data_IF_292746762293
#
_entry.id   IF_292746762293
#
_cell.length_a   1.000
_cell.length_b   1.000
_cell.length_c   1.000
_cell.angle_alpha   90.00
_cell.angle_beta   90.00
_cell.angle_gamma   90.00
#
_symmetry.space_group_name_H-M   'P 1'
#
loop_
_entity.id
_entity.type
_entity.pdbx_description
1 polymer ?
#
# COMPACT_ATOMS: atom_id res chain seq x y z
N UNK A 1 -14.09 -13.31 -10.81
CA UNK A 1 -12.90 -12.06 -10.13
C UNK A 1 -13.38 -11.93 -8.82
N UNK A 2 -12.25 -11.96 -7.49
CA UNK A 2 -12.68 -12.16 -5.93
C UNK A 2 -13.52 -11.19 -6.10
N UNK A 3 -14.06 -11.05 -4.66
CA UNK A 3 -15.07 -9.83 -4.13
C UNK A 3 -14.44 -8.90 -3.71
N UNK A 4 -15.32 -8.00 -3.92
CA UNK A 4 -14.40 -6.52 -3.89
C UNK A 4 -13.76 -6.37 -2.16
N UNK A 5 -12.99 -5.58 -1.50
CA UNK A 5 -13.21 -5.39 -0.51
C UNK A 5 -13.52 -3.58 -0.04
N UNK A 6 -14.10 -3.73 0.90
CA UNK A 6 -15.05 -2.62 1.46
C UNK A 6 -13.89 -1.62 2.41
N UNK A 7 -13.09 -0.83 2.26
CA UNK A 7 -12.30 -0.27 3.86
C UNK A 7 -13.15 0.89 4.18
N UNK A 8 -13.46 0.75 5.43
CA UNK A 8 -14.55 1.56 6.01
C UNK A 8 -13.98 1.41 7.59
N UNK A 9 -14.06 2.71 8.08
CA UNK A 9 -13.36 3.29 9.37
C UNK A 9 -12.21 2.35 9.63
N UNK A 10 -11.37 2.40 8.45
CA UNK A 10 -9.77 1.76 9.07
C UNK A 10 -8.62 2.80 9.71
N UNK A 11 -8.41 2.72 10.97
CA UNK A 11 -7.39 3.91 11.64
C UNK A 11 -6.25 3.97 10.92
N UNK A 12 -5.85 2.79 10.19
CA UNK A 12 -4.42 2.53 9.72
C UNK A 12 -3.76 1.93 10.76
N UNK A 13 -2.31 0.99 10.35
CA UNK A 13 -1.39 -0.22 11.00
C UNK A 13 0.13 0.50 10.68
N UNK A 14 0.33 -0.76 10.51
CA UNK A 14 1.89 -0.83 10.17
C UNK A 14 1.94 -0.83 8.36
N UNK A 15 2.84 0.53 8.75
CA UNK A 15 2.98 0.84 6.67
C UNK A 15 3.20 -0.69 5.95
N UNK A 16 4.22 -1.71 6.42
CA UNK A 16 4.36 -2.92 5.99
C UNK A 16 3.56 -3.74 5.74
N UNK A 17 2.31 -4.07 6.46
CA UNK A 17 1.69 -4.87 6.36
C UNK A 17 0.71 -4.73 5.29
N UNK A 18 0.48 -3.19 5.26
CA UNK A 18 -0.83 -2.70 4.25
C UNK A 18 -0.30 -2.48 2.95
N UNK A 19 1.67 -2.53 2.78
CA UNK A 19 2.04 -2.79 1.68
C UNK A 19 1.78 -3.99 1.26
N UNK A 20 1.76 -5.35 1.91
CA UNK A 20 1.99 -6.32 1.71
C UNK A 20 0.43 -6.63 0.96
N UNK A 21 -0.83 -6.53 1.98
CA UNK A 21 -1.70 -6.52 1.82
C UNK A 21 -2.00 -5.73 0.51
N UNK A 22 -1.86 -4.74 -0.04
CA UNK A 22 -1.74 -3.70 -1.15
C UNK A 22 -1.19 -4.35 -2.21
N UNK A 23 0.09 -5.23 -2.02
CA UNK A 23 0.69 -5.72 -3.36
C UNK A 23 -0.30 -7.20 -3.75
N UNK A 24 -1.26 -7.91 -2.60
CA UNK A 24 -1.97 -9.13 -2.62
C UNK A 24 -2.74 -8.27 -3.62
N UNK A 25 -3.41 -7.68 -3.56
CA UNK A 25 -4.90 -6.75 -3.97
C UNK A 25 -4.52 -6.38 -5.41
N UNK A 26 -3.14 -6.04 -5.69
CA UNK A 26 -3.03 -5.69 -6.95
C UNK A 26 -3.04 -7.23 -8.01
N UNK A 27 -1.74 -7.95 -7.31
CA UNK A 27 -2.09 -9.50 -7.97
C UNK A 27 -3.21 -10.25 -8.63
N UNK A 28 -4.18 -9.91 -7.36
CA UNK A 28 -5.27 -10.27 -7.39
C UNK A 28 -6.18 -9.61 -8.53
N UNK A 29 -5.80 -8.73 -9.10
CA UNK A 29 -6.17 -7.48 -9.78
C UNK A 29 -8.05 -6.71 -8.83
N UNK A 30 -8.11 -7.38 -7.51
CA UNK A 30 -8.79 -7.20 -6.31
C UNK A 30 -9.78 -5.67 -6.31
N UNK A 31 -10.81 -5.83 -6.85
CA UNK A 31 -11.36 -4.05 -6.47
C UNK A 31 -11.17 -3.73 -5.23
N UNK A 32 -10.85 -2.75 -4.82
CA UNK A 32 -11.15 -1.99 -3.46
C UNK A 32 -11.65 -0.92 -3.66
N UNK A 33 -12.88 -0.38 -2.62
CA UNK A 33 -13.64 0.48 -2.49
C UNK A 33 -13.65 1.41 -0.98
N UNK A 34 -13.09 2.74 -1.15
CA UNK A 34 -12.27 3.64 -0.07
C UNK A 34 -13.98 4.38 0.25
N UNK A 35 -14.21 4.39 1.85
CA UNK A 35 -14.95 5.54 2.47
C UNK A 35 -14.02 5.88 3.43
N UNK A 36 -13.86 5.16 4.68
CA UNK A 36 -13.13 6.13 5.89
C UNK A 36 -11.45 5.32 6.28
N UNK A 37 -10.52 5.61 5.92
CA UNK A 37 -9.45 5.38 5.98
C UNK A 37 -8.60 6.37 6.19
N UNK A 38 -7.54 6.12 7.76
CA UNK A 38 -6.68 6.59 8.37
C UNK A 38 -5.10 6.41 7.92
N UNK A 39 -4.13 7.03 8.09
CA UNK A 39 -2.88 6.39 7.98
C UNK A 39 -2.23 5.55 6.77
N UNK A 40 -2.03 4.42 7.19
CA UNK A 40 -1.50 3.37 6.44
C UNK A 40 -2.25 2.67 5.06
N UNK A 41 -3.56 2.82 5.40
CA UNK A 41 -5.10 2.26 4.47
C UNK A 41 -4.60 3.43 3.21
N UNK A 42 -4.30 4.34 2.88
CA UNK A 42 -4.03 5.32 2.12
C UNK A 42 -3.59 4.65 0.99
N UNK A 43 -2.70 3.39 1.15
CA UNK A 43 -1.63 2.54 0.29
C UNK A 43 -2.68 2.24 -0.71
N UNK A 44 -3.74 2.08 -0.04
CA UNK A 44 -5.11 1.31 -1.15
C UNK A 44 -5.11 1.97 -2.49
N UNK A 45 -5.39 3.47 -2.24
CA UNK A 45 -4.80 4.33 -3.74
C UNK A 45 -4.06 3.96 -4.59
N UNK A 46 -3.13 2.92 -4.16
CA UNK A 46 -1.76 3.22 -5.17
C UNK A 46 -2.51 1.72 -6.47
N UNK A 47 -3.66 1.03 -5.99
CA UNK A 47 -3.94 0.19 -6.70
C UNK A 47 -4.34 0.23 -7.74
N UNK A 48 -4.57 -0.31 -9.27
CA UNK A 48 -4.89 0.17 -9.81
C UNK A 48 -6.53 -0.03 -10.20
N UNK A 49 -7.38 -0.68 -9.79
CA UNK A 49 -9.07 -1.11 -9.43
C UNK A 49 -9.22 -0.52 -8.02
N UNK A 50 -9.14 0.17 -7.79
CA UNK A 50 -9.34 1.17 -6.33
C UNK A 50 -10.42 2.34 -7.29
N UNK A 51 -11.56 2.25 -6.29
CA UNK A 51 -12.17 3.35 -6.07
C UNK A 51 -12.36 4.02 -4.64
N UNK A 52 -13.36 5.49 -5.06
CA UNK A 52 -13.36 6.33 -3.64
C UNK A 52 -15.12 6.29 -3.65
N UNK A 53 -15.77 6.56 -2.68
CA UNK A 53 -17.09 6.95 -2.28
C UNK A 53 -17.07 8.28 -2.43
N UNK A 54 -18.05 9.15 -2.90
CA UNK A 54 -18.25 10.88 -2.92
C UNK A 54 -17.90 11.32 -1.39
N UNK A 55 -18.51 10.55 -0.36
CA UNK A 55 -18.51 11.24 1.40
C UNK A 55 -17.07 10.69 1.85
N UNK A 56 -16.57 9.81 0.91
CA UNK A 56 -15.30 9.14 1.66
C UNK A 56 -14.14 10.19 2.40
N UNK A 57 -13.74 10.00 3.48
CA UNK A 57 -12.63 10.87 4.51
C UNK A 57 -11.62 9.92 4.59
N UNK A 58 -10.32 10.48 3.77
CA UNK A 58 -9.13 9.53 3.51
C UNK A 58 -7.95 11.18 4.16
N UNK A 59 -7.72 10.70 5.06
CA UNK A 59 -6.51 10.80 6.34
C UNK A 59 -5.14 10.60 6.21
N UNK A 60 -3.87 11.71 5.57
CA UNK A 60 -3.24 11.74 5.10
C UNK A 60 -2.24 11.74 6.26
N UNK A 61 -1.33 11.43 6.87
CA UNK A 61 -0.04 11.81 7.39
C UNK A 61 1.23 11.14 7.49
N UNK A 62 2.56 11.16 8.11
CA UNK A 62 3.43 10.98 8.21
C UNK A 62 3.61 9.74 9.04
N UNK A 63 4.12 8.22 8.59
CA UNK A 63 4.37 7.46 9.37
C UNK A 63 5.65 7.79 10.90
N UNK A 64 5.08 7.02 12.20
CA UNK A 64 5.67 7.08 13.04
C UNK A 64 5.27 5.76 14.01
N UNK A 65 6.91 5.98 14.69
CA UNK A 65 7.26 4.53 15.85
C UNK A 65 6.01 4.80 17.00
N UNK A 66 5.10 3.44 17.00
CA UNK A 66 3.80 3.86 18.03
C UNK A 66 4.23 4.35 19.35
N UNK A 67 5.19 3.47 19.71
CA UNK A 67 5.92 3.43 20.82
C UNK A 67 6.11 4.66 21.74
N UNK A 68 7.84 5.53 20.88
CA UNK A 68 8.21 6.84 21.34
C UNK A 68 7.50 7.75 20.26
N UNK A 69 6.62 7.80 19.46
CA UNK A 69 6.15 8.71 18.31
C UNK A 69 7.13 9.10 17.90
N UNK A 70 8.37 8.81 17.42
CA UNK A 70 9.23 9.86 16.51
C UNK A 70 8.53 9.48 14.78
N UNK A 71 8.83 10.32 14.25
CA UNK A 71 8.47 10.36 12.36
C UNK A 71 9.67 9.45 12.16
N UNK A 72 9.20 8.55 11.48
CA UNK A 72 10.05 7.35 10.31
C UNK A 72 10.06 8.36 9.00
N UNK A 73 11.15 9.32 8.52
CA UNK A 73 11.08 9.85 7.57
C UNK A 73 11.44 8.84 6.38
N UNK A 74 11.94 7.90 6.18
CA UNK A 74 11.82 6.54 5.31
C UNK A 74 10.72 5.79 4.83
N UNK A 75 10.02 5.69 5.97
CA UNK A 75 8.87 5.27 5.87
C UNK A 75 7.62 6.05 5.24
N UNK A 76 7.82 7.72 6.28
CA UNK A 76 6.53 8.50 5.44
C UNK A 76 7.27 9.12 3.81
N UNK A 77 8.55 8.87 3.52
CA UNK A 77 8.57 8.92 1.98
C UNK A 77 8.25 7.99 0.79
N UNK A 78 8.23 6.53 1.30
CA UNK A 78 7.91 5.49 1.02
C UNK A 78 6.65 5.27 0.29
N UNK A 79 5.73 5.94 1.98
CA UNK A 79 3.97 5.70 1.64
C UNK A 79 3.49 7.24 1.11
N UNK A 80 4.05 7.93 1.02
CA UNK A 80 4.01 9.15 -0.06
C UNK A 80 4.26 9.11 -1.67
N UNK A 81 5.44 8.35 -1.78
CA UNK A 81 5.61 8.34 -2.84
C UNK A 81 4.51 6.85 -4.03
N UNK A 82 3.92 6.52 -2.86
CA UNK A 82 3.07 5.42 -3.08
C UNK A 82 1.86 6.15 -3.48
N UNK A 83 1.20 7.27 -3.63
CA UNK A 83 0.04 7.80 -3.83
C UNK A 83 0.09 8.35 -5.38
N UNK A 84 -1.13 8.18 -6.05
CA UNK A 84 -0.95 8.96 -7.35
C UNK A 84 -0.76 10.26 -7.44
N UNK A 85 0.31 10.77 -8.72
CA UNK A 85 0.44 11.76 -8.60
C UNK A 85 -0.28 13.37 -8.09
N UNK A 86 -1.53 13.11 -9.11
CA UNK A 86 -2.31 14.18 -8.21
C UNK A 86 -2.22 14.61 -7.18
N UNK A 87 -2.77 13.22 -6.54
CA UNK A 87 -2.56 13.25 -4.69
C UNK A 87 -1.49 14.11 -4.11
N UNK A 88 0.03 13.30 -4.74
CA UNK A 88 0.97 13.84 -4.17
C UNK A 88 1.01 15.43 -4.32
N UNK A 89 0.78 15.97 -5.09
CA UNK A 89 0.81 16.97 -5.72
C UNK A 89 -0.31 18.17 -5.04
N UNK A 90 -1.46 17.54 -4.81
CA UNK A 90 -2.70 18.23 -4.01
C UNK A 90 -1.92 18.39 -2.39
N UNK A 91 -1.24 17.61 -1.94
CA UNK A 91 -0.46 17.10 -0.62
C UNK A 91 0.72 17.73 -0.46
N UNK A 92 1.30 18.16 -1.71
CA UNK A 92 2.68 18.74 -1.29
C UNK A 92 4.02 17.91 -0.23
N UNK A 93 3.73 17.60 0.26
CA UNK A 93 4.41 16.32 1.13
C UNK A 93 3.11 16.18 2.66
N UNK A 94 3.84 14.98 3.61
CA UNK A 94 3.21 14.15 4.58
C UNK A 94 3.66 15.53 5.95
N UNK A 95 2.73 15.76 6.60
CA UNK A 95 2.92 16.31 7.80
C UNK A 95 2.27 15.48 9.39
N UNK A 96 2.76 15.75 10.75
CA UNK A 96 2.64 14.72 11.01
C UNK A 96 0.71 14.94 11.98
N UNK A 97 0.30 16.17 11.36
CA UNK A 97 -1.33 16.52 11.32
C UNK A 97 -1.77 15.84 10.44
N UNK A 98 -3.30 15.49 10.68
CA UNK A 98 -3.68 15.60 9.57
C UNK A 98 -4.18 15.80 8.48
N UNK A 99 -3.88 15.78 7.29
CA UNK A 99 -4.36 16.75 5.99
C UNK A 99 -5.22 15.09 5.77
N UNK A 100 -6.71 15.81 5.31
CA UNK A 100 -7.98 15.36 4.98
C UNK A 100 -8.24 15.73 3.63
N UNK A 101 -8.81 14.74 2.87
CA UNK A 101 -9.01 14.77 1.42
C UNK A 101 -10.29 14.10 1.37
N UNK A 102 -11.49 14.88 0.83
CA UNK A 102 -12.82 13.97 0.78
C UNK A 102 -12.71 13.60 -0.92
N UNK A 103 -13.71 12.51 -0.49
CA UNK A 103 -14.07 11.43 -1.57
C UNK A 103 -14.26 12.02 -2.73
N UNK A 104 -14.95 13.63 -2.83
CA UNK A 104 -14.87 14.39 -4.26
C UNK A 104 -13.84 15.40 -4.18
N UNK A 105 -12.87 15.56 -3.27
CA UNK A 105 -11.75 15.62 -4.02
C UNK A 105 -10.75 14.85 -4.69
N UNK A 106 -10.93 13.52 -3.76
CA UNK A 106 -10.11 11.97 -4.41
C UNK A 106 -10.75 12.16 -5.68
N UNK A 107 -11.75 11.56 -6.48
CA UNK A 107 -12.20 11.95 -7.54
C UNK A 107 -11.99 13.11 -8.49
N UNK A 108 -12.03 14.38 -8.07
CA UNK A 108 -11.73 15.39 -9.25
C UNK A 108 -10.30 14.93 -9.19
N UNK A 109 -9.55 14.78 -8.74
CA UNK A 109 -8.03 14.32 -8.66
C UNK A 109 -7.89 13.21 -9.40
N UNK A 110 -8.83 12.24 -10.20
CA UNK A 110 -8.55 11.12 -11.15
C UNK A 110 -8.56 10.20 -10.74
N UNK A 111 -9.07 9.71 -9.18
CA UNK A 111 -9.92 8.50 -8.69
C UNK A 111 -11.08 7.87 -9.08
N UNK A 112 -11.11 6.74 -9.60
CA UNK A 112 -12.58 6.30 -10.02
C UNK A 112 -13.56 6.79 -8.52
N UNK A 113 -14.76 6.85 -9.33
CA UNK A 113 -15.96 7.07 -8.43
C UNK A 113 -16.33 5.87 -7.89
N UNK A 114 -16.70 5.08 -6.83
CA UNK A 114 -17.92 3.81 -6.75
C UNK A 114 -19.18 3.83 -7.35
N UNK A 115 -19.47 4.90 -6.78
CA UNK A 115 -21.04 5.09 -7.40
C UNK A 115 -21.16 5.12 -8.87
N UNK A 116 -20.40 5.99 -9.70
CA UNK A 116 -20.05 5.86 -11.11
C UNK A 116 -19.56 4.74 -11.68
N UNK A 117 -20.67 4.13 -12.81
CA UNK A 117 -20.27 2.93 -13.26
C UNK A 117 -18.51 2.80 -13.60
N UNK A 118 -18.29 1.68 -14.41
CA UNK A 118 -16.95 1.39 -14.16
C UNK A 118 -16.10 2.35 -15.35
N UNK A 119 -15.05 3.36 -14.95
CA UNK A 119 -15.39 4.61 -15.53
C UNK A 119 -13.56 3.47 -16.43
N UNK A 120 -14.29 3.30 -17.42
CA UNK A 120 -12.76 3.05 -18.47
C UNK A 120 -11.71 3.83 -18.81
N UNK A 121 -10.77 3.97 -18.31
CA UNK A 121 -10.00 5.09 -18.40
C UNK A 121 -9.40 4.66 -20.04
N UNK A 122 -10.30 4.90 -21.68
CA UNK A 122 -9.40 5.53 -22.21
C UNK A 122 -8.38 5.75 -22.77
N UNK A 123 -7.08 5.27 -22.79
CA UNK A 123 -5.95 5.47 -22.70
C UNK A 123 -5.95 6.90 -24.11
N UNK A 124 -6.10 8.00 -23.52
CA UNK A 124 -6.19 9.31 -25.09
C UNK A 124 -5.32 8.76 -25.32
N UNK A 125 -4.90 8.43 -26.88
CA UNK A 125 -3.49 8.40 -27.83
C UNK A 125 -3.42 10.20 -27.95
N UNK A 126 -2.00 10.64 -27.48
CA UNK A 126 -1.86 12.11 -28.07
C UNK A 126 -1.79 12.21 -29.19
N UNK A 127 -2.95 12.97 -29.57
CA UNK A 127 -2.83 13.25 -31.38
C UNK A 127 -1.54 13.75 -31.49
N UNK A 128 -0.59 13.21 -31.77
CA UNK A 128 0.44 14.03 -32.57
C UNK A 128 0.28 15.31 -33.16
N UNK A 129 0.82 16.67 -32.67
CA UNK A 129 0.16 17.62 -33.98
C UNK A 129 0.63 17.80 -35.54
N UNK A 130 -0.63 17.54 -36.33
CA UNK A 130 -0.25 17.65 -37.97
C UNK A 130 0.45 18.54 -38.31
N UNK A 131 1.83 18.76 -38.17
CA UNK A 131 2.49 19.81 -38.88
C UNK A 131 1.76 19.86 -40.43
N UNK A 132 1.22 21.36 -40.58
CA UNK A 132 0.66 21.34 -41.82
C UNK A 132 2.18 22.15 -42.61
N UNK A 133 3.01 21.00 -43.61
CA UNK A 133 3.88 21.62 -43.97
C UNK A 133 3.39 22.44 -45.19
N UNK A 134 3.54 23.89 -45.31
CA UNK A 134 2.98 24.96 -46.70
C UNK A 134 4.22 24.77 -48.05
N UNK A 135 3.62 23.79 -48.86
CA UNK A 135 4.49 23.55 -49.95
C UNK A 135 5.11 25.08 -50.67
N UNK A 136 5.50 25.33 -50.47
CA UNK A 136 6.41 26.52 -51.29
C UNK A 136 7.44 25.78 -52.33
N UNK A 137 6.74 25.76 -53.80
CA UNK A 137 7.60 25.18 -55.35
C UNK A 137 9.28 26.39 -54.90
N UNK A 138 10.21 25.85 -55.99
CA UNK A 138 11.37 26.43 -55.92
C UNK A 138 11.99 27.34 -56.62
N UNK A 139 12.51 28.16 -56.29
CA UNK A 139 13.77 29.10 -57.29
C UNK A 139 15.08 28.98 -56.64
N UNK A 140 16.59 28.52 -57.51
CA UNK A 140 17.64 29.30 -57.28
C UNK A 140 18.40 28.56 -56.26
N UNK A 141 19.24 27.52 -56.64
CA UNK A 141 20.58 27.23 -56.28
C UNK A 141 21.66 28.03 -54.91
N UNK A 142 21.55 27.28 -54.01
CA UNK A 142 23.16 27.35 -53.90
C UNK A 142 23.32 26.49 -52.11
N UNK A 143 24.36 25.29 -52.67
CA UNK A 143 24.48 23.89 -51.81
C UNK A 143 25.18 24.42 -50.12
N UNK A 144 24.26 23.14 -49.41
CA UNK A 144 25.09 23.06 -47.72
C UNK A 144 24.39 22.03 -47.30
N UNK A 145 24.94 20.62 -47.25
CA UNK A 145 24.60 19.90 -46.48
C UNK A 145 23.39 19.52 -45.86
N UNK A 146 23.03 18.19 -46.19
CA UNK A 146 21.68 17.17 -46.45
C UNK A 146 22.49 15.94 -45.40
N UNK A 147 23.96 15.83 -45.47
CA UNK A 147 24.64 14.40 -45.12
C UNK A 147 24.53 14.62 -43.92
N UNK A 148 24.34 15.37 -42.77
CA UNK A 148 24.60 15.61 -41.43
C UNK A 148 23.52 14.84 -40.48
N UNK A 149 22.56 14.38 -40.75
CA UNK A 149 21.10 13.95 -40.12
C UNK A 149 21.26 11.78 -40.51
N UNK A 150 21.81 11.90 -41.92
CA UNK A 150 21.98 10.58 -41.91
C UNK A 150 22.48 9.68 -41.23
N UNK A 151 23.92 9.87 -40.42
CA UNK A 151 25.41 9.77 -40.55
C UNK A 151 25.10 9.20 -38.39
N UNK A 152 24.21 10.57 -38.19
CA UNK A 152 23.98 9.65 -36.79
C UNK A 152 22.35 8.67 -36.68
N UNK A 153 21.62 8.72 -37.51
CA UNK A 153 20.93 7.35 -37.48
C UNK A 153 21.29 5.76 -37.66
N UNK A 154 22.43 5.90 -38.47
CA UNK A 154 23.07 4.67 -39.12
C UNK A 154 24.28 4.38 -37.70
N UNK A 155 24.68 5.92 -36.79
CA UNK A 155 25.67 5.48 -35.94
C UNK A 155 24.60 4.57 -34.78
N UNK A 156 23.19 5.26 -34.12
CA UNK A 156 23.20 4.73 -33.05
C UNK A 156 22.21 3.18 -33.81
N UNK A 157 21.73 2.87 -34.90
CA UNK A 157 21.56 1.60 -34.97
C UNK A 157 22.53 1.00 -35.39
N UNK A 158 23.68 0.65 -35.86
CA UNK A 158 25.32 0.36 -35.08
C UNK A 158 25.32 -0.03 -33.26
N UNK A 159 25.30 1.10 -32.85
CA UNK A 159 25.34 0.80 -31.44
C UNK A 159 24.39 0.11 -30.88
N UNK A 160 23.37 -0.08 -31.12
CA UNK A 160 22.46 -1.21 -30.76
C UNK A 160 22.69 -2.63 -31.28
N UNK A 161 22.88 -2.49 -32.42
CA UNK A 161 23.37 -4.16 -32.86
C UNK A 161 24.81 -4.52 -32.39
N UNK A 162 25.57 -3.90 -32.05
CA UNK A 162 26.84 -4.19 -31.13
C UNK A 162 26.73 -4.39 -29.61
N UNK A 163 25.56 -3.93 -29.01
CA UNK A 163 24.96 -4.01 -27.67
C UNK A 163 24.27 -5.53 -27.44
N UNK A 164 23.47 -6.36 -28.71
CA UNK A 164 22.64 -7.21 -28.53
C UNK A 164 23.47 -8.37 -29.21
N UNK A 165 24.69 -8.32 -29.94
CA UNK A 165 25.40 -8.75 -30.00
C UNK A 165 26.51 -9.54 -29.14
N UNK A 166 26.76 -8.82 -28.57
CA UNK A 166 27.71 -9.06 -27.12
C UNK A 166 27.20 -9.73 -25.77
N UNK A 167 26.08 -10.07 -26.41
CA UNK A 167 25.12 -10.76 -25.13
C UNK A 167 25.39 -12.54 -25.86
N UNK A 168 26.00 -13.26 -26.49
CA UNK A 168 26.41 -14.26 -27.02
C UNK A 168 27.52 -14.76 -25.81
N UNK A 169 26.86 -15.51 -24.94
CA UNK A 169 27.77 -16.30 -24.42
C UNK A 169 28.45 -16.49 -22.86
N UNK A 170 28.33 -16.62 -22.12
CA UNK A 170 28.84 -17.18 -20.62
C UNK A 170 27.82 -17.85 -19.84
N UNK A 171 27.94 -19.10 -19.96
CA UNK A 171 26.77 -19.65 -18.69
C UNK A 171 27.95 -19.70 -17.80
N UNK A 172 27.66 -19.11 -16.84
CA UNK A 172 28.16 -19.09 -15.33
C UNK A 172 27.28 -19.54 -14.73
N UNK A 173 26.93 -20.40 -13.72
CA UNK A 173 26.11 -20.92 -12.75
C UNK A 173 26.00 -19.58 -11.67
N UNK A 174 24.49 -19.75 -11.80
CA UNK A 174 24.14 -18.65 -10.42
C UNK A 174 24.64 -19.51 -9.14
N UNK A 175 25.34 -18.50 -8.20
CA UNK A 175 25.78 -19.10 -7.01
C UNK A 175 24.67 -17.84 -5.99
N UNK A 176 23.68 -18.75 -5.49
CA UNK A 176 22.96 -18.40 -4.51
C UNK A 176 23.91 -18.32 -3.16
N UNK A 177 23.94 -17.17 -2.70
CA UNK A 177 24.21 -17.73 -0.99
C UNK A 177 22.87 -17.52 -0.24
N UNK A 178 22.80 -19.38 -0.21
CA UNK A 178 22.13 -19.55 0.63
C UNK A 178 22.95 -19.57 2.11
N UNK A 179 22.44 -18.58 2.86
CA UNK A 179 22.52 -18.52 4.35
C UNK A 179 22.49 -19.96 5.04
N UNK A 180 23.58 -20.18 5.33
CA UNK A 180 23.89 -21.60 6.00
C UNK A 180 23.52 -21.66 7.42
N UNK A 181 22.47 -22.06 8.11
CA UNK A 181 22.48 -21.98 9.47
C UNK A 181 23.61 -22.90 10.11
N UNK A 182 25.03 -22.53 10.16
CA UNK A 182 26.13 -23.42 10.96
C UNK A 182 25.97 -23.27 12.22
N UNK A 183 25.39 -24.42 12.62
CA UNK A 183 25.73 -25.40 13.83
C UNK A 183 26.61 -24.70 14.50
N UNK A 184 26.33 -24.06 15.61
CA UNK A 184 27.79 -23.63 16.72
C UNK A 184 27.70 -24.82 17.61
N UNK A 185 28.78 -25.72 17.40
CA UNK A 185 29.21 -26.64 18.64
C UNK A 185 31.41 -26.26 18.35
N UNK A 186 31.45 -25.72 19.51
CA UNK A 186 32.41 -26.17 20.19
C UNK A 186 34.10 -25.73 20.21
N UNK A 187 34.60 -24.66 20.33
CA UNK A 187 35.78 -24.35 20.94
C UNK A 187 35.60 -23.61 22.24
N UNK A 188 36.42 -24.16 23.06
CA UNK A 188 36.55 -23.49 24.03
C UNK A 188 38.00 -23.14 24.65
N UNK A 189 38.48 -21.99 25.06
CA UNK A 189 39.33 -21.69 26.28
C UNK A 189 40.11 -20.39 25.77
N UNK A 190 39.91 -19.66 27.03
CA UNK A 190 41.39 -18.56 27.42
C UNK A 190 40.57 -17.31 27.66
N UNK A 191 39.85 -17.28 29.41
CA UNK A 191 40.02 -16.09 29.76
C UNK A 191 39.20 -15.56 30.73
N UNK A 192 39.23 -16.21 32.13
CA UNK A 192 38.69 -15.80 33.48
C UNK A 192 38.40 -14.35 33.53
N UNK A 193 36.76 -14.56 33.63
CA UNK A 193 36.43 -13.21 34.92
C UNK A 193 34.88 -13.71 34.77
N UNK A 194 34.07 -14.09 36.39
CA UNK A 194 32.80 -13.77 36.92
C UNK A 194 31.72 -14.89 36.36
N UNK A 195 31.98 -15.81 37.15
CA UNK A 195 30.70 -16.94 37.09
C UNK A 195 29.41 -15.88 37.48
N UNK A 196 28.20 -15.41 35.94
CA UNK A 196 27.09 -14.91 36.84
C UNK A 196 26.27 -15.20 35.78
N UNK A 197 25.40 -16.08 35.73
CA UNK A 197 23.76 -16.84 34.70
C UNK A 197 23.20 -15.32 34.84
N UNK A 198 23.02 -14.80 33.32
CA UNK A 198 22.09 -13.76 33.57
C UNK A 198 20.43 -14.39 33.83
N UNK A 199 20.34 -12.99 35.01
CA UNK A 199 18.81 -13.56 36.16
C UNK A 199 17.76 -14.00 34.73
N UNK A 200 16.31 -14.78 34.89
CA UNK A 200 15.44 -14.95 34.27
C UNK A 200 14.97 -13.74 33.84
N UNK A 201 14.02 -13.18 33.42
CA UNK A 201 13.57 -12.35 33.08
C UNK A 201 12.37 -12.14 33.49
N UNK A 202 11.81 -10.79 34.32
CA UNK A 202 10.57 -10.90 35.10
C UNK A 202 9.48 -11.66 35.00
N UNK A 203 8.27 -12.47 35.27
CA UNK A 203 7.47 -12.55 34.78
C UNK A 203 6.22 -12.31 34.57
N UNK A 204 5.69 -12.03 33.12
CA UNK A 204 4.54 -10.58 33.20
C UNK A 204 3.65 -10.71 33.89
N UNK A 205 2.91 -9.45 34.47
CA UNK A 205 2.12 -9.58 35.80
C UNK A 205 0.78 -10.23 35.59
N UNK A 206 0.30 -11.42 36.87
CA UNK A 206 -0.70 -12.26 36.51
C UNK A 206 -2.06 -11.64 36.33
N UNK A 207 -2.74 -12.22 35.36
CA UNK A 207 -3.97 -11.89 34.76
C UNK A 207 -4.84 -11.68 36.20
N UNK A 208 -5.72 -10.42 36.39
CA UNK A 208 -6.71 -10.21 37.11
C UNK A 208 -7.70 -11.49 37.29
N UNK A 209 -8.00 -11.61 38.56
CA UNK A 209 -9.51 -12.51 38.52
C UNK A 209 -10.21 -12.33 37.90
N UNK A 210 -11.32 -13.06 36.94
CA UNK A 210 -12.70 -12.96 36.57
C UNK A 210 -13.64 -11.84 36.85
N UNK A 211 -13.69 -12.18 38.17
CA UNK A 211 -14.51 -11.21 38.97
C UNK A 211 -14.40 -10.37 39.14
N UNK A 212 -12.75 -9.21 38.46
CA UNK A 212 -12.85 -8.01 38.54
C UNK A 212 -13.16 -7.42 37.35
N UNK A 213 -13.94 -8.38 36.70
CA UNK A 213 -14.63 -7.94 35.21
C UNK A 213 -15.95 -7.67 35.31
N UNK A 214 -16.62 -8.38 36.52
CA UNK A 214 -18.16 -8.73 36.86
C UNK A 214 -19.09 -7.03 37.70
N UNK A 215 -17.75 -6.64 38.08
CA UNK A 215 -18.56 -5.48 38.79
C UNK A 215 -19.06 -4.57 38.75
N UNK A 216 -18.63 -3.89 37.50
CA UNK A 216 -19.16 -2.64 36.79
C UNK A 216 -19.95 -2.09 36.12
N UNK A 217 -20.59 -3.45 35.41
CA UNK A 217 -20.98 -3.53 33.86
C UNK A 217 -22.99 -3.78 34.70
N UNK A 218 -23.12 -3.66 35.09
CA UNK A 218 -25.01 -3.68 35.47
C UNK A 218 -25.16 -2.46 35.70
N UNK A 219 -25.39 -2.03 34.29
CA UNK A 219 -26.17 -1.06 33.92
C UNK A 219 -27.65 -1.73 33.77
N UNK A 220 -28.77 -1.16 34.02
CA UNK A 220 -30.36 -2.10 33.26
C UNK A 220 -30.06 -1.99 31.90
N UNK A 221 -30.08 -3.20 30.96
CA UNK A 221 -29.98 -3.17 29.43
C UNK A 221 -31.72 -3.10 29.15
N UNK A 222 -31.71 -1.78 29.12
CA UNK A 222 -33.22 -1.54 28.47
C UNK A 222 -33.82 -2.66 27.43
N UNK A 223 -35.00 -3.27 27.51
CA UNK A 223 -35.43 -4.16 26.34
C UNK A 223 -35.49 -4.13 25.08
N UNK A 224 -35.22 -2.64 24.95
CA UNK A 224 -34.57 -1.93 23.40
C UNK A 224 -33.62 -3.00 22.79
N UNK A 225 -32.35 -3.29 23.36
CA UNK A 225 -31.12 -3.68 23.13
C UNK A 225 -31.30 -5.34 22.58
N UNK A 226 -32.23 -6.07 22.98
CA UNK A 226 -32.39 -7.46 22.59
C UNK A 226 -33.42 -7.75 21.35
N UNK A 227 -33.99 -6.21 20.57
CA UNK A 227 -34.34 -6.69 19.59
C UNK A 227 -33.63 -7.06 18.04
N UNK A 228 -33.18 -8.57 18.18
CA UNK A 228 -32.75 -8.78 16.61
C UNK A 228 -33.45 -8.23 16.00
N UNK A 229 -32.65 -7.63 14.63
CA UNK A 229 -33.00 -6.89 13.46
C UNK A 229 -34.05 -8.11 12.73
N UNK A 230 -35.22 -7.69 12.09
CA UNK A 230 -35.91 -8.51 11.38
C UNK A 230 -35.38 -8.90 10.30
N UNK A 231 -34.99 -10.94 10.39
CA UNK A 231 -34.60 -11.58 9.50
C UNK A 231 -33.39 -12.10 10.43
N UNK A 232 -32.32 -11.55 11.04
CA UNK A 232 -31.24 -12.19 11.96
C UNK A 232 -31.40 -13.04 12.88
N UNK A 233 -30.96 -14.37 12.22
CA UNK A 233 -30.68 -15.64 13.27
C UNK A 233 -29.60 -15.96 14.29
N UNK A 234 -29.60 -16.19 15.50
CA UNK A 234 -28.84 -16.36 16.53
C UNK A 234 -27.33 -17.63 15.67
N UNK A 235 -26.27 -16.99 15.66
CA UNK A 235 -25.06 -17.94 15.30
C UNK A 235 -25.13 -19.32 16.17
N UNK A 236 -25.30 -19.33 17.43
CA UNK A 236 -25.30 -20.20 18.29
C UNK A 236 -26.65 -20.77 18.52
N UNK A 237 -26.73 -22.18 18.57
CA UNK A 237 -28.05 -22.60 18.44
C UNK A 237 -28.51 -22.54 19.76
N UNK A 238 -30.12 -23.16 19.97
CA UNK A 238 -30.90 -22.71 21.57
C UNK A 238 -30.44 -23.38 22.57
N UNK A 239 -29.37 -24.61 22.72
CA UNK A 239 -28.97 -25.32 23.78
C UNK A 239 -27.84 -24.75 24.15
N UNK A 240 -27.51 -23.22 24.28
CA UNK A 240 -26.51 -22.79 25.14
C UNK A 240 -27.07 -21.65 25.81
N UNK A 241 -27.99 -21.37 25.62
CA UNK A 241 -29.13 -20.01 26.02
C UNK A 241 -29.19 -20.42 27.55
N UNK A 242 -28.99 -21.68 27.99
CA UNK A 242 -30.22 -22.31 29.04
C UNK A 242 -28.83 -22.09 30.12
N UNK A 243 -28.30 -20.98 31.08
CA UNK A 243 -27.59 -20.89 32.32
C UNK A 243 -27.49 -19.52 32.87
N UNK A 244 -28.34 -18.54 32.51
CA UNK A 244 -28.12 -17.49 33.66
C UNK A 244 -29.16 -16.75 33.69
N UNK A 245 -30.33 -17.94 34.19
CA UNK A 245 -31.45 -17.23 34.97
C UNK A 245 -32.25 -18.50 35.81
N UNK A 246 -31.40 -18.73 37.26
CA UNK A 246 -32.11 -19.06 38.06
C UNK A 246 -30.84 -18.80 39.62
N UNK A 247 -31.56 -18.14 40.35
CA UNK A 247 -31.30 -18.05 41.45
C UNK A 247 -30.29 -18.66 42.76
#
# INVERSE_FOLDING_TARGET
MPAPVVVYKDVGGLVSDYEALTERYRRENREVRLHECRSACTLALSLPNVCVYPDAKVKFHQAYNAINREVDVGVSSRLFASYPTAVQARLGYLTREYRVLTGMELIALGMRNCEGGPTMIASRKQRAPSTSVASARPDGQSGGSLAAFGDIAQKVQSAVATALASTGGRTDPIHVAVADRQQLTGLARGGEEANALPEPAPLPPRRPASEAFAAEDRAPMSPAYLQLISGAQPILGPRLVRTVASN
#
